data_IF_464855641695
#
_entry.id   IF_464855641695
#
_cell.length_a   1.000
_cell.length_b   1.000
_cell.length_c   1.000
_cell.angle_alpha   90.00
_cell.angle_beta   90.00
_cell.angle_gamma   90.00
#
_symmetry.space_group_name_H-M   'P 1'
#
loop_
_entity.id
_entity.type
_entity.pdbx_description
1 polymer ?
#
# COMPACT_ATOMS: atom_id res chain seq x y z
N UNK A 1 -4.83 23.78 3.62
CA UNK A 1 -3.54 24.01 2.57
C UNK A 1 -3.55 25.57 2.35
N UNK A 2 -2.13 25.99 2.39
CA UNK A 2 -2.34 27.83 2.13
C UNK A 2 -2.88 27.89 0.53
N UNK A 3 -3.54 29.05 0.53
CA UNK A 3 -4.10 29.86 -0.65
C UNK A 3 -3.49 29.89 -1.95
N UNK A 4 -2.02 30.36 -1.96
CA UNK A 4 -1.37 30.14 -2.76
C UNK A 4 -0.62 29.00 -3.09
N UNK A 5 -0.40 27.70 -2.30
CA UNK A 5 -0.04 26.26 -3.20
C UNK A 5 -0.96 26.08 -3.99
N UNK A 6 -2.35 26.06 -3.33
CA UNK A 6 -3.64 26.04 -4.31
C UNK A 6 -3.72 26.53 -5.68
N UNK A 7 -3.36 27.77 -5.59
CA UNK A 7 -3.16 28.71 -6.77
C UNK A 7 -1.87 27.93 -8.14
N UNK A 8 -0.44 27.70 -7.29
CA UNK A 8 0.30 27.27 -7.51
C UNK A 8 -0.21 25.23 -8.37
N UNK A 9 -0.83 24.72 -7.59
CA UNK A 9 -0.59 23.46 -7.85
C UNK A 9 -2.15 23.57 -9.38
N UNK A 10 -2.90 24.66 -8.85
CA UNK A 10 -4.06 24.96 -10.26
C UNK A 10 -3.75 24.75 -11.21
N UNK A 11 -2.07 25.75 -10.96
CA UNK A 11 -1.56 26.05 -12.70
C UNK A 11 -0.38 24.91 -13.34
N UNK A 12 -0.36 23.70 -12.79
CA UNK A 12 0.63 22.60 -13.26
C UNK A 12 -0.04 21.88 -14.40
N UNK A 13 0.34 21.67 -15.43
CA UNK A 13 -0.12 20.63 -15.93
C UNK A 13 -0.63 19.16 -15.82
N UNK A 14 -1.44 18.39 -16.28
CA UNK A 14 -1.42 17.43 -15.70
C UNK A 14 -0.71 16.11 -15.38
N UNK A 15 0.46 16.84 -16.37
CA UNK A 15 2.00 16.19 -16.16
C UNK A 15 2.51 16.60 -15.21
N UNK A 16 2.84 17.74 -14.96
CA UNK A 16 3.36 18.37 -13.97
C UNK A 16 2.90 17.95 -12.97
N UNK A 17 1.66 18.22 -12.55
CA UNK A 17 1.40 17.81 -11.17
C UNK A 17 1.72 16.33 -11.02
N UNK A 18 1.44 15.74 -11.52
CA UNK A 18 1.52 13.69 -11.67
C UNK A 18 3.09 13.42 -11.19
N UNK A 19 4.25 14.26 -11.80
CA UNK A 19 5.31 14.28 -11.18
C UNK A 19 5.71 14.85 -9.75
N UNK A 20 4.87 16.00 -9.06
CA UNK A 20 4.98 16.74 -7.94
C UNK A 20 4.92 16.06 -6.70
N UNK A 21 5.95 15.53 -6.08
CA UNK A 21 5.87 14.92 -4.60
C UNK A 21 6.58 16.41 -3.65
N UNK A 22 5.36 16.04 -2.73
CA UNK A 22 5.51 17.05 -1.83
C UNK A 22 5.30 16.38 0.00
N UNK A 23 6.18 15.97 0.23
CA UNK A 23 5.85 14.67 1.53
C UNK A 23 5.83 15.57 2.94
N UNK A 24 4.94 15.63 4.35
CA UNK A 24 4.57 16.18 4.96
C UNK A 24 4.01 14.75 5.97
N UNK A 25 5.05 14.69 7.06
CA UNK A 25 4.38 14.07 8.16
C UNK A 25 3.54 15.00 9.31
N UNK A 26 2.29 14.30 9.73
CA UNK A 26 1.17 14.13 9.85
C UNK A 26 0.64 13.57 11.12
N UNK A 27 0.80 13.87 12.43
CA UNK A 27 -0.04 13.40 13.53
C UNK A 27 -1.30 12.78 13.13
N UNK A 28 -1.92 11.45 13.20
CA UNK A 28 -2.49 11.03 12.92
C UNK A 28 -4.01 10.93 13.71
N UNK A 29 -3.51 10.95 14.95
CA UNK A 29 -4.18 11.65 16.07
C UNK A 29 -4.55 13.25 15.87
N UNK A 30 -4.64 13.88 15.46
CA UNK A 30 -4.61 15.39 15.10
C UNK A 30 -5.70 15.52 14.13
N UNK A 31 -5.25 14.68 12.98
CA UNK A 31 -6.03 14.51 11.89
C UNK A 31 -7.02 14.17 11.49
N UNK A 32 -7.29 12.68 12.45
CA UNK A 32 -8.22 11.86 12.14
C UNK A 32 -9.12 11.16 13.60
N UNK A 33 -8.64 12.18 14.62
CA UNK A 33 -9.36 11.87 16.11
C UNK A 33 -8.31 10.82 16.52
N UNK A 34 -8.67 10.69 17.93
CA UNK A 34 -7.98 9.21 18.91
C UNK A 34 -8.39 8.16 18.25
N UNK A 35 -7.82 7.11 18.68
CA UNK A 35 -8.04 5.53 18.69
C UNK A 35 -8.30 5.31 16.59
N UNK A 36 -7.28 6.07 16.00
CA UNK A 36 -7.34 5.84 14.73
C UNK A 36 -6.30 4.69 13.97
N UNK A 37 -5.33 4.71 15.31
CA UNK A 37 -4.55 4.07 15.01
C UNK A 37 -3.97 2.92 15.79
N UNK A 38 -3.26 1.72 15.52
CA UNK A 38 -2.85 0.08 16.36
C UNK A 38 -1.45 0.24 16.23
N UNK A 39 -0.99 -0.24 16.80
CA UNK A 39 0.59 -0.20 17.17
C UNK A 39 0.92 -1.91 16.49
N UNK A 40 -0.01 -2.71 16.93
CA UNK A 40 0.05 -3.98 16.61
C UNK A 40 -1.24 -4.43 16.00
N UNK A 41 -1.34 -4.78 15.02
CA UNK A 41 -2.71 -6.00 14.34
C UNK A 41 -2.13 -7.15 14.01
N UNK A 42 -3.19 -8.22 13.28
CA UNK A 42 -2.65 -9.33 12.79
C UNK A 42 -3.36 -8.74 11.34
N UNK A 43 -2.06 -9.28 10.07
CA UNK A 43 -2.56 -8.89 9.12
C UNK A 43 -3.39 -9.90 8.49
N UNK A 44 -4.53 -9.69 8.13
CA UNK A 44 -5.67 -10.50 7.42
C UNK A 44 -5.62 -10.51 5.84
N UNK A 45 -5.09 -9.27 5.25
CA UNK A 45 -5.30 -9.21 3.76
C UNK A 45 -4.05 -7.97 3.73
N UNK A 46 -3.51 -8.49 2.36
CA UNK A 46 -2.47 -7.59 1.67
C UNK A 46 -3.19 -6.89 0.07
N UNK A 47 -3.42 -5.90 0.61
CA UNK A 47 -3.85 -5.12 -1.00
C UNK A 47 -2.45 -4.49 -2.00
N UNK A 48 -2.55 -4.93 -2.94
CA UNK A 48 -1.46 -4.45 -3.87
C UNK A 48 -1.72 -3.82 -5.05
N UNK A 49 -2.02 -2.77 -4.92
CA UNK A 49 -2.44 -1.59 -5.85
C UNK A 49 -1.34 -1.40 -7.23
N UNK A 50 -1.46 -2.12 -8.04
CA UNK A 50 -1.05 -1.95 -9.52
C UNK A 50 -2.03 -1.41 -10.56
N UNK A 51 -1.62 0.38 -10.51
CA UNK A 51 -2.45 1.09 -11.05
C UNK A 51 -1.64 1.25 -12.22
N UNK A 52 -2.57 1.73 -13.61
CA UNK A 52 -1.95 2.31 -14.72
C UNK A 52 -2.75 3.72 -14.66
N UNK A 53 -2.07 5.16 -15.15
CA UNK A 53 -2.80 5.83 -15.47
C UNK A 53 -3.74 6.15 -16.72
N UNK A 54 -3.19 5.74 -17.61
CA UNK A 54 -4.33 5.46 -18.37
C UNK A 54 -4.36 3.88 -18.80
N UNK A 55 -5.80 3.20 -17.97
CA UNK A 55 -5.96 1.51 -18.15
C UNK A 55 -7.90 1.74 -18.34
N UNK A 56 -8.01 0.27 -18.41
CA UNK A 56 -9.61 -0.21 -18.49
C UNK A 56 -10.09 0.29 -17.07
N UNK A 57 -11.52 -0.12 -17.02
CA UNK A 57 -11.52 0.02 -15.62
C UNK A 57 -11.37 -1.06 -14.50
N UNK A 58 -11.26 -0.43 -13.01
CA UNK A 58 -10.81 -0.94 -12.11
C UNK A 58 -11.36 -3.03 -11.59
N UNK A 59 -9.80 -3.79 -11.78
CA UNK A 59 -9.83 -4.93 -11.62
C UNK A 59 -9.52 -5.13 -10.21
N UNK A 60 -10.08 -6.41 -9.37
CA UNK A 60 -9.75 -7.02 -8.59
C UNK A 60 -9.41 -8.84 -8.55
N UNK A 61 -8.09 -9.19 -8.37
CA UNK A 61 -8.01 -10.59 -7.89
C UNK A 61 -7.45 -11.15 -6.53
N UNK A 62 -8.16 -12.65 -6.61
CA UNK A 62 -7.26 -13.15 -5.04
C UNK A 62 -6.05 -13.75 -5.77
N UNK A 63 -5.14 -13.50 -5.48
CA UNK A 63 -3.81 -14.07 -5.82
C UNK A 63 -2.92 -14.87 -5.18
N UNK A 64 -2.47 -15.64 -5.84
CA UNK A 64 -1.21 -16.58 -5.15
C UNK A 64 0.13 -15.94 -5.39
N UNK A 65 1.04 -15.76 -4.53
CA UNK A 65 2.80 -14.97 -4.10
C UNK A 65 3.10 -16.23 -4.98
N UNK A 66 3.08 -17.44 -4.70
CA UNK A 66 4.37 -18.37 -4.99
C UNK A 66 4.05 -18.66 -6.55
N UNK A 67 2.90 -18.01 -7.61
CA UNK A 67 2.82 -18.14 -8.77
C UNK A 67 3.58 -16.78 -9.38
N UNK A 68 2.67 -15.52 -8.32
CA UNK A 68 3.04 -14.37 -9.13
C UNK A 68 3.94 -13.39 -8.12
N UNK A 69 5.05 -14.17 -8.69
CA UNK A 69 6.74 -13.61 -7.59
C UNK A 69 6.72 -12.01 -7.99
N UNK A 70 6.07 -11.41 -9.39
CA UNK A 70 6.38 -10.21 -9.64
C UNK A 70 6.04 -9.06 -8.84
N UNK A 71 4.68 -9.54 -8.09
CA UNK A 71 4.23 -8.49 -7.21
C UNK A 71 4.58 -8.46 -5.96
N UNK A 72 5.67 -9.80 -5.41
CA UNK A 72 6.64 -9.56 -4.07
C UNK A 72 7.06 -8.08 -3.89
N UNK A 73 7.70 -7.64 -5.29
CA UNK A 73 8.50 -6.47 -5.40
C UNK A 73 8.07 -5.34 -4.79
N UNK A 74 6.16 -5.21 -4.65
CA UNK A 74 6.11 -3.79 -4.28
C UNK A 74 5.49 -3.97 -3.13
N UNK A 75 6.38 -5.31 -1.92
CA UNK A 75 6.03 -5.29 -0.32
C UNK A 75 7.25 -5.71 0.50
N UNK A 76 8.20 -6.23 -0.86
CA UNK A 76 10.04 -6.85 -0.13
C UNK A 76 10.29 -5.75 -0.07
N UNK A 77 10.92 -5.38 1.45
CA UNK A 77 12.32 -4.24 1.82
C UNK A 77 13.61 -4.90 2.02
N UNK A 78 14.74 -4.85 1.75
CA UNK A 78 16.06 -4.80 2.19
C UNK A 78 16.03 -4.38 3.12
N UNK A 79 16.63 -5.37 4.25
CA UNK A 79 17.12 -5.14 5.52
C UNK A 79 18.18 -4.07 5.06
N UNK A 80 18.04 -3.00 5.37
CA UNK A 80 19.10 -1.63 5.54
C UNK A 80 20.06 -0.99 6.45
N UNK A 81 20.60 -0.32 6.32
CA UNK A 81 21.66 0.18 7.60
C UNK A 81 21.18 0.65 9.14
N UNK A 82 19.75 0.63 9.14
CA UNK A 82 18.54 1.13 10.18
C UNK A 82 17.75 -0.09 10.58
N UNK A 83 18.17 -0.78 10.03
CA UNK A 83 17.43 -2.22 10.53
C UNK A 83 18.58 -2.80 11.72
N UNK A 84 17.79 -2.32 13.13
CA UNK A 84 17.72 -2.77 13.87
C UNK A 84 17.29 -4.52 14.92
N UNK A 85 17.95 -5.37 14.50
CA UNK A 85 17.33 -7.02 15.17
C UNK A 85 16.84 -6.40 16.40
N UNK A 86 15.62 -6.54 16.55
CA UNK A 86 15.22 -6.94 18.01
C UNK A 86 15.91 -8.14 18.31
N UNK A 87 15.85 -8.73 19.61
CA UNK A 87 16.15 -9.94 20.16
C UNK A 87 15.36 -11.29 19.48
N UNK A 88 14.34 -10.63 19.38
CA UNK A 88 13.33 -11.70 18.79
C UNK A 88 13.32 -11.89 17.48
N UNK A 89 13.56 -11.22 16.58
CA UNK A 89 13.51 -11.39 15.19
C UNK A 89 15.08 -11.28 14.07
N UNK A 90 15.12 -12.85 14.26
CA UNK A 90 16.56 -12.96 13.51
C UNK A 90 15.67 -13.19 11.81
N UNK A 91 15.65 -11.87 11.14
CA UNK A 91 15.64 -12.15 9.78
C UNK A 91 16.77 -12.51 8.98
N UNK A 92 16.89 -13.69 9.37
CA UNK A 92 17.70 -14.76 8.42
C UNK A 92 17.10 -14.64 7.07
N UNK A 93 16.54 -14.71 6.55
CA UNK A 93 15.76 -15.10 5.03
C UNK A 93 15.03 -13.80 4.40
N UNK A 94 15.45 -13.36 3.88
CA UNK A 94 14.70 -11.93 2.83
C UNK A 94 14.43 -12.66 1.21
N UNK A 95 14.48 -14.11 1.56
CA UNK A 95 14.21 -14.43 -0.23
C UNK A 95 13.01 -14.25 -1.00
N UNK A 96 12.89 -13.90 -1.95
CA UNK A 96 10.79 -14.25 -2.68
C UNK A 96 10.17 -15.29 -2.01
N UNK A 97 11.11 -16.18 -1.68
CA UNK A 97 10.03 -17.53 -1.50
C UNK A 97 9.63 -17.74 0.10
N UNK A 98 10.72 -16.60 1.05
CA UNK A 98 10.01 -17.05 2.12
C UNK A 98 8.95 -15.67 2.67
N UNK A 99 9.50 -14.98 1.75
CA UNK A 99 8.12 -13.56 1.68
C UNK A 99 6.88 -14.48 1.37
N UNK A 100 7.23 -15.14 0.12
CA UNK A 100 5.45 -15.76 -0.39
C UNK A 100 4.95 -16.72 0.38
N UNK A 101 5.89 -17.50 1.36
CA UNK A 101 5.37 -18.90 2.00
C UNK A 101 5.26 -18.20 3.72
N UNK A 102 5.33 -16.54 3.85
CA UNK A 102 4.78 -16.02 4.84
C UNK A 102 3.12 -15.43 4.43
N UNK A 103 3.53 -14.80 3.63
CA UNK A 103 2.19 -14.41 3.01
C UNK A 103 1.47 -14.85 2.49
N UNK A 104 1.50 -16.05 2.02
CA UNK A 104 0.56 -17.50 2.27
C UNK A 104 -0.99 -17.47 3.35
N UNK A 105 -0.18 -16.75 3.72
CA UNK A 105 -0.93 -16.96 5.23
C UNK A 105 -2.19 -15.56 6.00
N UNK A 106 -2.50 -15.13 4.61
CA UNK A 106 -2.99 -14.04 4.45
C UNK A 106 -3.75 -14.40 3.06
N UNK A 107 -4.68 -12.91 3.20
CA UNK A 107 -5.29 -13.10 1.64
C UNK A 107 -4.72 -12.31 0.67
N UNK A 108 -3.87 -12.41 -0.20
CA UNK A 108 -3.71 -11.63 -1.58
C UNK A 108 -4.14 -10.80 -2.19
N UNK A 109 -4.67 -9.64 -2.77
CA UNK A 109 -5.82 -9.42 -3.53
C UNK A 109 -4.62 -8.09 -4.39
N UNK A 110 -4.89 -8.20 -5.68
CA UNK A 110 -4.30 -7.64 -6.62
C UNK A 110 -4.67 -6.50 -6.80
N UNK A 111 -5.06 -5.30 -7.13
CA UNK A 111 -6.36 -4.14 -8.03
C UNK A 111 -5.26 -3.64 -8.85
N UNK A 112 -5.53 -3.30 -9.91
CA UNK A 112 -5.33 -3.27 -11.50
C UNK A 112 -6.30 -2.37 -12.10
N UNK A 113 -5.77 -1.78 -13.28
CA UNK A 113 -6.90 -0.89 -13.73
C UNK A 113 -6.47 0.96 -13.39
N UNK A 114 -7.46 1.26 -13.30
CA UNK A 114 -7.45 3.37 -13.58
C UNK A 114 -7.76 3.07 -12.01
N UNK A 115 -7.16 4.32 -11.83
CA UNK A 115 -7.13 5.15 -10.26
C UNK A 115 -8.47 5.27 -10.34
N UNK A 116 -9.27 4.68 -8.89
CA UNK A 116 -10.40 4.30 -8.59
C UNK A 116 -10.45 4.12 -7.11
N UNK A 117 -10.24 5.03 -6.11
CA UNK A 117 -10.23 5.12 -4.64
C UNK A 117 -11.14 4.63 -3.90
N UNK A 118 -12.02 5.47 -4.46
CA UNK A 118 -14.01 4.95 -3.96
C UNK A 118 -13.96 3.43 -4.37
N UNK A 119 -14.18 2.58 -4.91
CA UNK A 119 -14.00 1.66 -5.84
C UNK A 119 -12.87 0.70 -4.82
N UNK A 120 -11.55 0.83 -5.21
CA UNK A 120 -10.62 0.27 -4.32
C UNK A 120 -11.34 0.21 -2.69
N UNK A 121 -11.73 1.43 -1.90
CA UNK A 121 -11.83 1.40 -0.56
C UNK A 121 -13.35 0.36 -0.25
N UNK A 122 -14.15 0.40 -1.05
CA UNK A 122 -15.58 -0.54 -0.88
C UNK A 122 -15.23 -1.97 -0.70
N UNK A 123 -14.00 -1.78 -1.92
CA UNK A 123 -13.64 -3.35 -2.07
C UNK A 123 -13.11 -4.18 -0.96
N UNK A 124 -12.06 -3.23 -0.44
CA UNK A 124 -11.47 -3.16 1.08
C UNK A 124 -12.24 -3.68 2.18
N UNK A 125 -13.29 -2.93 1.88
CA UNK A 125 -14.40 -2.93 3.30
C UNK A 125 -15.30 -4.50 2.88
N UNK A 126 -15.40 -4.72 1.72
CA UNK A 126 -16.12 -5.84 1.74
C UNK A 126 -15.41 -6.85 2.03
N UNK A 127 -14.30 -7.04 1.65
CA UNK A 127 -13.17 -8.45 2.11
C UNK A 127 -13.17 -8.18 3.94
N UNK A 128 -13.14 -7.09 4.64
CA UNK A 128 -12.75 -7.33 5.70
C UNK A 128 -14.20 -8.14 6.55
N UNK A 129 -15.33 -7.54 5.66
CA UNK A 129 -16.73 -7.82 6.47
C UNK A 129 -16.88 -9.13 5.94
N UNK A 130 -16.44 -10.09 5.44
CA UNK A 130 -16.52 -11.34 5.40
C UNK A 130 -15.27 -12.34 5.72
N UNK A 131 -14.59 -11.67 7.03
CA UNK A 131 -13.41 -12.09 7.44
C UNK A 131 -14.18 -11.91 9.14
#
# INVERSE_FOLDING_TARGET
MPAEEQRRFSSLSPEDLWETENKYDVAIEQCFGQNRFLLKSQMHALVILNWKRQSEDLQSDIVNLGERKDLLSAFMKSAELYFLPHNLCNISDTSPESYAARLSRCRVIEITGKIDFDKAAALCISYIEQC
#
